data_IF_373275086741
#
_entry.id   IF_373275086741
#
_cell.length_a   1.000
_cell.length_b   1.000
_cell.length_c   1.000
_cell.angle_alpha   90.00
_cell.angle_beta   90.00
_cell.angle_gamma   90.00
#
_symmetry.space_group_name_H-M   'P 1'
#
loop_
_entity.id
_entity.type
_entity.pdbx_description
1 polymer ?
#
# COMPACT_ATOMS: atom_id res chain seq x y z
N UNK A 1 -14.05 8.95 18.87
CA UNK A 1 -13.30 8.72 18.02
C UNK A 1 -12.29 9.69 18.09
N UNK A 2 -10.95 9.43 18.36
CA UNK A 2 -9.90 10.02 18.67
C UNK A 2 -9.03 10.28 17.58
N UNK A 3 -8.17 11.39 17.07
CA UNK A 3 -7.13 11.21 16.12
C UNK A 3 -6.22 10.43 16.25
N UNK A 4 -5.34 9.90 15.63
CA UNK A 4 -4.60 9.15 15.88
C UNK A 4 -3.01 9.81 16.48
N UNK A 5 -3.11 10.76 15.90
CA UNK A 5 -1.68 12.26 15.95
C UNK A 5 -2.16 12.72 17.88
N UNK A 6 -3.31 12.78 18.33
CA UNK A 6 -3.27 13.20 19.30
C UNK A 6 -2.86 11.76 20.81
N UNK A 7 -3.27 11.06 20.22
CA UNK A 7 -3.22 9.68 21.08
C UNK A 7 -1.48 9.73 21.86
N UNK A 8 -1.38 9.74 22.85
CA UNK A 8 -0.09 9.80 23.29
C UNK A 8 0.33 8.09 23.97
N UNK A 9 0.94 7.47 22.81
CA UNK A 9 1.76 6.31 23.01
C UNK A 9 3.17 6.31 23.38
N UNK A 10 3.40 5.14 24.65
CA UNK A 10 4.76 5.11 24.86
C UNK A 10 5.92 4.67 23.63
N UNK A 11 7.09 5.47 24.09
CA UNK A 11 8.15 4.78 22.96
C UNK A 11 8.01 3.50 23.01
N UNK A 12 8.72 2.66 21.75
CA UNK A 12 9.15 1.30 22.12
C UNK A 12 8.12 0.50 23.07
N UNK A 13 7.24 0.76 22.46
CA UNK A 13 6.22 -0.38 23.10
C UNK A 13 5.32 -1.26 22.26
N UNK A 14 5.24 -0.88 21.09
CA UNK A 14 4.42 -2.18 20.10
C UNK A 14 5.69 -3.07 19.45
N UNK A 15 5.59 -4.38 19.93
CA UNK A 15 6.18 -5.72 19.14
C UNK A 15 5.62 -5.70 17.58
N UNK A 16 4.61 -5.61 17.08
CA UNK A 16 4.63 -5.20 15.72
C UNK A 16 2.99 -4.15 15.89
N UNK A 17 3.20 -3.84 14.37
CA UNK A 17 2.01 -2.55 13.92
C UNK A 17 1.74 -2.96 12.89
N UNK A 18 0.15 -2.84 12.47
CA UNK A 18 -0.70 -2.82 11.16
C UNK A 18 -1.34 -1.99 11.22
N UNK A 19 -1.22 -1.79 9.68
CA UNK A 19 -2.11 -0.53 8.97
C UNK A 19 -2.91 -0.69 7.85
N UNK A 20 -4.18 -1.32 7.44
CA UNK A 20 -4.68 -1.88 6.47
C UNK A 20 -5.53 -0.35 6.01
N UNK A 21 -5.43 -0.27 4.80
CA UNK A 21 -6.08 0.80 4.11
C UNK A 21 -6.03 2.15 4.67
N UNK A 22 -5.65 2.76 5.46
CA UNK A 22 -5.88 3.27 6.77
C UNK A 22 -5.17 4.61 6.41
N UNK A 23 -3.51 4.85 5.98
CA UNK A 23 -2.95 5.94 5.94
C UNK A 23 -3.49 6.90 4.87
N UNK A 24 -3.81 6.20 3.44
CA UNK A 24 -4.21 7.46 2.38
C UNK A 24 -5.39 7.97 2.47
N UNK A 25 -6.50 7.87 3.78
CA UNK A 25 -7.66 8.38 4.46
C UNK A 25 -6.92 9.60 5.08
N UNK A 26 -5.72 10.05 5.64
CA UNK A 26 -5.23 10.88 5.95
C UNK A 26 -4.77 12.26 5.33
N UNK A 27 -5.04 13.41 5.99
CA UNK A 27 -4.48 14.33 5.22
C UNK A 27 -3.10 14.19 4.27
N UNK A 28 -2.84 14.81 3.71
CA UNK A 28 -1.38 14.82 2.76
C UNK A 28 -0.36 15.08 3.91
N UNK A 29 -0.90 16.31 4.32
CA UNK A 29 0.59 16.99 5.13
C UNK A 29 0.46 16.35 6.58
N UNK A 30 -0.62 15.43 7.26
CA UNK A 30 -0.33 14.19 8.04
C UNK A 30 0.10 13.18 8.08
N UNK A 31 0.15 12.70 6.65
CA UNK A 31 1.00 11.14 6.73
C UNK A 31 1.72 10.89 7.04
N UNK A 32 3.02 11.77 6.83
CA UNK A 32 4.56 11.97 7.42
C UNK A 32 4.66 11.75 8.75
N UNK A 33 3.74 12.86 9.10
CA UNK A 33 3.74 12.91 10.51
C UNK A 33 3.18 11.53 11.64
N UNK A 34 2.45 10.72 10.50
CA UNK A 34 1.70 9.73 10.78
C UNK A 34 2.84 8.21 10.90
N UNK A 35 3.06 8.13 9.55
CA UNK A 35 4.78 7.51 10.01
C UNK A 35 5.68 7.21 10.35
N UNK A 36 5.85 8.55 10.72
CA UNK A 36 7.54 8.39 11.93
C UNK A 36 6.37 8.33 13.60
N UNK A 37 5.02 9.00 13.99
CA UNK A 37 4.85 8.18 15.18
C UNK A 37 5.04 6.79 14.94
N UNK A 38 4.49 6.16 13.86
CA UNK A 38 4.25 4.36 14.16
C UNK A 38 6.00 3.73 14.03
N UNK A 39 6.48 4.93 13.82
CA UNK A 39 8.22 4.25 13.86
C UNK A 39 8.44 4.46 14.92
N UNK A 40 8.06 5.62 16.08
CA UNK A 40 8.43 5.86 17.06
C UNK A 40 7.92 4.69 18.42
N UNK A 41 6.61 4.41 18.19
CA UNK A 41 6.14 3.68 18.96
C UNK A 41 6.53 2.63 18.96
N UNK A 42 6.68 1.52 17.75
CA UNK A 42 7.61 0.48 17.35
C UNK A 42 8.75 0.14 18.04
N UNK A 43 9.00 -0.99 18.65
CA UNK A 43 10.04 -1.32 19.72
C UNK A 43 11.38 -1.08 18.42
N UNK A 44 12.66 -1.33 18.72
CA UNK A 44 13.55 -1.73 17.84
C UNK A 44 13.33 -2.81 17.20
N UNK A 45 13.56 -3.36 15.27
CA UNK A 45 13.48 -4.08 14.21
C UNK A 45 12.13 -5.00 14.37
N UNK A 46 10.92 -4.37 15.00
CA UNK A 46 9.64 -4.99 15.23
C UNK A 46 9.06 -4.18 13.56
N UNK A 47 8.39 -5.25 13.09
CA UNK A 47 7.88 -4.98 11.50
C UNK A 47 6.15 -3.94 11.86
N UNK A 48 6.37 -3.18 11.12
CA UNK A 48 5.16 -1.81 10.82
C UNK A 48 5.03 -2.68 9.41
N UNK A 49 3.48 -2.81 9.52
CA UNK A 49 3.37 -3.35 8.09
C UNK A 49 2.17 -2.63 7.50
N UNK A 50 2.40 -2.32 6.50
CA UNK A 50 1.59 -0.88 5.69
C UNK A 50 1.07 -1.22 4.45
N UNK A 51 -0.45 -1.84 4.52
CA UNK A 51 -1.33 -2.20 2.96
C UNK A 51 -1.51 -0.75 2.57
N UNK A 52 -0.80 -0.24 1.35
CA UNK A 52 -1.27 0.70 0.90
C UNK A 52 -1.97 0.79 -0.52
N UNK A 53 -2.34 2.02 -1.13
CA UNK A 53 -2.82 2.10 -2.56
C UNK A 53 -1.32 2.70 -3.57
N UNK A 54 -1.24 2.40 -4.58
CA UNK A 54 -0.37 2.92 -5.37
C UNK A 54 -1.06 4.02 -6.27
N UNK A 55 -1.08 5.41 -6.48
CA UNK A 55 -1.66 6.17 -7.55
C UNK A 55 -1.34 6.03 -8.64
N UNK A 56 -0.54 5.46 -9.09
CA UNK A 56 0.06 5.28 -10.79
C UNK A 56 0.53 3.66 -10.90
N UNK A 57 -0.40 3.29 -11.35
CA UNK A 57 -1.09 1.68 -11.74
C UNK A 57 -0.97 2.01 -13.25
N UNK A 58 -0.20 0.67 -14.03
CA UNK A 58 -0.97 0.41 -15.46
C UNK A 58 -1.79 0.30 -15.95
N UNK A 59 -3.00 0.03 -15.08
CA UNK A 59 -4.46 0.05 -15.39
C UNK A 59 -4.89 1.85 -15.29
N UNK A 60 -4.52 2.45 -14.23
CA UNK A 60 -4.65 3.96 -14.70
C UNK A 60 -4.55 4.74 -15.36
N UNK A 61 -2.99 4.40 -16.02
CA UNK A 61 -2.50 4.92 -17.18
C UNK A 61 -3.02 4.60 -18.57
N UNK A 62 -3.61 3.37 -18.92
CA UNK A 62 -4.39 2.99 -19.50
C UNK A 62 -5.59 3.85 -19.53
N UNK A 63 -6.58 3.38 -18.61
CA UNK A 63 -7.61 4.52 -18.76
C UNK A 63 -7.22 5.64 -19.30
N UNK A 64 -5.98 6.77 -18.66
CA UNK A 64 -5.59 7.71 -18.62
C UNK A 64 -5.56 8.16 -20.40
N UNK A 65 -5.00 6.72 -20.62
CA UNK A 65 -5.07 7.28 -22.27
C UNK A 65 -6.64 6.80 -22.83
N UNK A 66 -6.78 6.34 -22.87
CA UNK A 66 -8.12 5.88 -23.23
C UNK A 66 -9.48 7.14 -22.55
N UNK A 67 -8.88 8.21 -21.95
CA UNK A 67 -9.57 8.95 -21.68
C UNK A 67 -10.75 8.76 -20.86
N UNK A 68 -10.94 7.54 -20.55
CA UNK A 68 -12.02 7.22 -19.47
C UNK A 68 -12.92 7.84 -18.33
N UNK A 69 -13.71 8.51 -18.05
CA UNK A 69 -14.30 9.56 -17.62
C UNK A 69 -14.85 8.71 -16.29
N UNK A 70 -14.41 9.05 -15.07
CA UNK A 70 -14.59 8.30 -13.83
C UNK A 70 -15.92 9.04 -13.37
N UNK A 71 -17.38 7.98 -13.25
CA UNK A 71 -18.20 9.12 -12.58
C UNK A 71 -18.12 9.43 -11.23
N UNK A 72 -18.16 10.50 -10.75
CA UNK A 72 -18.02 11.58 -9.72
C UNK A 72 -18.77 10.85 -8.79
N UNK A 73 -18.45 10.02 -7.65
CA UNK A 73 -19.05 9.21 -6.38
C UNK A 73 -18.32 10.55 -5.47
N UNK A 74 -19.59 11.04 -4.43
CA UNK A 74 -18.58 11.70 -3.28
C UNK A 74 -17.90 10.74 -2.73
N UNK A 75 -16.93 11.04 -2.38
CA UNK A 75 -15.28 10.28 -1.89
C UNK A 75 -14.99 10.59 -0.53
N UNK A 76 -14.79 9.40 0.43
CA UNK A 76 -13.93 9.96 1.43
C UNK A 76 -12.72 10.59 0.91
N UNK A 77 -11.89 11.17 1.49
CA UNK A 77 -10.23 11.75 1.41
C UNK A 77 -9.49 10.84 0.76
N UNK A 78 -9.02 10.98 -0.61
CA UNK A 78 -8.31 9.60 -0.58
C UNK A 78 -6.76 10.56 -1.34
N UNK A 79 -5.54 10.33 -0.53
CA UNK A 79 -4.64 10.71 -1.00
C UNK A 79 -3.37 10.29 -1.06
N UNK A 80 -3.01 9.10 -2.24
CA UNK A 80 -1.84 8.59 -2.20
C UNK A 80 -0.66 9.20 -2.76
N UNK A 81 0.54 8.76 -1.73
CA UNK A 81 1.96 8.95 -2.23
C UNK A 81 2.56 7.88 -3.30
N UNK A 82 3.35 8.30 -4.33
CA UNK A 82 4.08 7.14 -4.80
C UNK A 82 4.72 6.54 -4.41
N UNK A 83 5.62 5.70 -4.25
CA UNK A 83 6.37 4.32 -3.86
C UNK A 83 7.67 4.96 -3.18
N UNK A 84 8.01 5.36 -3.98
CA UNK A 84 9.65 6.22 -3.85
C UNK A 84 9.52 7.38 -2.23
N UNK A 85 8.31 8.01 -2.32
CA UNK A 85 8.16 8.69 -0.91
C UNK A 85 7.99 7.91 -0.20
N UNK A 86 8.24 6.68 -0.07
CA UNK A 86 8.69 5.80 1.13
C UNK A 86 9.79 6.01 1.61
N UNK A 87 10.72 6.14 0.81
CA UNK A 87 12.16 5.72 1.07
C UNK A 87 13.02 7.09 2.09
N UNK A 88 11.92 8.22 2.01
CA UNK A 88 12.38 8.97 2.82
C UNK A 88 12.44 8.53 4.46
N UNK A 89 12.19 7.68 4.98
CA UNK A 89 11.87 7.04 5.90
C UNK A 89 12.86 6.18 6.30
N UNK A 90 14.36 6.10 5.40
CA UNK A 90 15.13 4.90 5.26
C UNK A 90 16.20 5.30 5.98
N UNK A 91 15.69 6.85 7.04
CA UNK A 91 17.52 6.99 7.59
C UNK A 91 16.55 6.42 9.25
N UNK A 92 15.74 6.64 9.66
CA UNK A 92 15.36 6.06 10.78
C UNK A 92 14.70 4.49 10.41
N UNK A 93 14.55 3.78 9.73
CA UNK A 93 13.86 2.22 9.40
C UNK A 93 14.64 1.13 8.35
N UNK A 94 14.70 0.49 8.36
CA UNK A 94 15.19 -0.20 7.49
C UNK A 94 13.37 -0.29 6.32
N UNK A 95 13.92 0.02 5.27
CA UNK A 95 12.07 0.18 3.81
C UNK A 95 12.52 -1.01 2.99
N UNK A 96 11.27 -2.06 3.13
CA UNK A 96 10.93 -3.14 2.48
C UNK A 96 9.81 -2.78 1.59
N UNK A 97 9.73 -3.24 0.59
CA UNK A 97 8.44 -3.29 -0.38
C UNK A 97 7.99 -4.76 -0.73
N UNK A 98 6.70 -5.14 -0.68
CA UNK A 98 6.57 -6.11 -1.50
C UNK A 98 5.22 -6.46 -1.93
N UNK A 99 5.17 -6.92 -3.31
CA UNK A 99 3.17 -7.09 -3.88
C UNK A 99 2.46 -7.56 -2.72
N UNK A 100 1.09 -7.35 -2.97
CA UNK A 100 0.00 -8.03 -1.94
C UNK A 100 -0.82 -8.51 -2.98
N UNK A 101 -1.17 -7.43 -3.75
CA UNK A 101 -2.50 -7.44 -4.61
C UNK A 101 -2.22 -7.12 -5.50
N UNK A 102 -2.23 -7.25 -6.38
CA UNK A 102 -1.85 -6.78 -8.32
C UNK A 102 -3.29 -5.68 -9.05
N UNK A 103 -4.53 -6.54 -8.36
CA UNK A 103 -5.26 -6.26 -8.99
C UNK A 103 -6.70 -6.08 -7.94
N UNK A 104 -7.46 -4.95 -8.19
CA UNK A 104 -8.33 -4.69 -7.44
C UNK A 104 -9.42 -6.20 -7.67
N UNK A 105 -10.57 -6.21 -6.67
CA UNK A 105 -11.53 -7.59 -6.63
C UNK A 105 -12.15 -7.59 -8.07
N UNK A 106 -13.31 -6.13 -8.29
CA UNK A 106 -13.51 -5.89 -9.44
C UNK A 106 -12.75 -6.60 -10.83
N UNK A 107 -11.51 -5.98 -10.46
CA UNK A 107 -10.71 -6.27 -12.02
C UNK A 107 -10.11 -7.79 -11.97
N UNK A 108 -10.19 -8.46 -10.70
CA UNK A 108 -10.03 -9.89 -10.66
C UNK A 108 -10.87 -10.63 -11.51
N UNK A 109 -12.20 -10.04 -11.14
CA UNK A 109 -13.63 -10.88 -11.76
C UNK A 109 -13.46 -10.87 -13.22
N UNK A 110 -13.21 -9.94 -13.51
CA UNK A 110 -13.37 -9.74 -14.78
C UNK A 110 -11.80 -10.54 -15.63
N UNK A 111 -11.06 -9.99 -14.95
CA UNK A 111 -9.52 -10.99 -15.62
C UNK A 111 -9.75 -12.50 -15.06
N UNK A 112 -10.03 -12.93 -14.12
CA UNK A 112 -9.98 -14.58 -14.10
C UNK A 112 -10.84 -14.94 -13.64
N UNK A 113 -11.65 -15.26 -14.82
CA UNK A 113 -12.96 -16.31 -14.42
C UNK A 113 -13.21 -17.08 -13.74
N UNK A 114 -14.41 -17.39 -13.16
CA UNK A 114 -14.24 -18.97 -12.46
C UNK A 114 -14.38 -19.91 -12.72
N UNK A 115 -13.30 -20.34 -14.04
CA UNK A 115 -13.66 -22.02 -14.57
C UNK A 115 -11.69 -22.51 -15.02
N UNK A 116 -11.26 -23.36 -15.24
CA UNK A 116 -10.00 -24.08 -15.33
C UNK A 116 -9.05 -22.74 -16.00
N UNK A 117 -9.39 -22.58 -17.11
CA UNK A 117 -8.80 -21.10 -17.53
C UNK A 117 -8.02 -20.35 -16.63
N UNK A 118 -9.17 -19.24 -16.36
CA UNK A 118 -9.11 -18.27 -14.91
C UNK A 118 -8.28 -18.96 -13.61
N UNK A 119 -8.28 -20.39 -13.36
CA UNK A 119 -7.38 -20.94 -12.39
C UNK A 119 -5.80 -20.56 -12.73
N UNK A 120 -5.98 -21.20 -14.06
CA UNK A 120 -4.32 -21.11 -14.16
C UNK A 120 -3.81 -20.46 -14.85
N UNK A 121 -4.60 -18.79 -15.17
CA UNK A 121 -4.19 -17.53 -15.30
C UNK A 121 -3.33 -16.80 -13.96
N UNK A 122 -4.45 -17.04 -12.74
CA UNK A 122 -4.21 -16.89 -11.63
C UNK A 122 -2.80 -17.38 -10.78
N UNK A 123 -2.90 -18.46 -11.11
CA UNK A 123 -1.92 -19.05 -10.72
C UNK A 123 -0.53 -18.60 -11.40
N UNK A 124 -0.34 -18.42 -12.76
CA UNK A 124 0.68 -17.56 -13.65
C UNK A 124 1.00 -16.26 -13.03
N UNK A 125 -0.05 -15.29 -13.13
CA UNK A 125 -0.01 -14.61 -11.91
C UNK A 125 0.37 -14.23 -10.86
N UNK A 126 0.71 -15.21 -9.93
CA UNK A 126 0.86 -15.54 -8.65
C UNK A 126 3.11 -15.59 -8.77
N UNK A 127 2.87 -16.62 -9.39
CA UNK A 127 4.36 -16.82 -10.00
C UNK A 127 5.33 -15.68 -11.03
N UNK A 128 4.57 -14.75 -11.65
CA UNK A 128 4.87 -13.66 -12.29
C UNK A 128 5.35 -12.72 -11.00
N UNK A 129 4.11 -12.50 -9.91
CA UNK A 129 4.88 -11.62 -8.32
C UNK A 129 5.77 -12.42 -7.84
N UNK A 130 6.12 -13.36 -7.50
CA UNK A 130 7.50 -13.96 -6.48
C UNK A 130 8.33 -14.03 -7.53
N UNK A 131 8.47 -14.02 -9.21
CA UNK A 131 9.40 -14.21 -9.94
C UNK A 131 9.98 -12.33 -10.18
N UNK A 132 9.21 -11.45 -10.02
CA UNK A 132 9.14 -9.90 -10.16
C UNK A 132 8.35 -8.98 -9.69
N UNK A 133 9.13 -9.07 -8.14
CA UNK A 133 8.24 -8.83 -7.10
C UNK A 133 8.56 -6.75 -7.29
N UNK A 134 9.58 -6.36 -7.72
CA UNK A 134 9.29 -4.70 -7.88
C UNK A 134 8.74 -4.37 -8.74
N UNK A 135 9.08 -5.30 -10.06
CA UNK A 135 7.84 -4.99 -10.77
C UNK A 135 6.60 -4.51 -10.49
N UNK A 136 5.60 -5.75 -9.78
CA UNK A 136 4.47 -5.89 -9.02
C UNK A 136 4.06 -4.45 -8.14
N UNK A 137 5.03 -3.84 -6.82
CA UNK A 137 5.29 -3.01 -6.30
C UNK A 137 4.80 -1.59 -6.94
N UNK A 138 5.63 -1.32 -8.03
CA UNK A 138 6.07 -0.14 -9.14
C UNK A 138 4.48 0.43 -10.07
N UNK A 139 4.03 -0.76 -10.10
CA UNK A 139 2.89 -0.88 -11.59
C UNK A 139 1.99 -1.10 -10.74
N UNK A 140 1.28 -2.26 -9.97
CA UNK A 140 0.11 -2.42 -9.45
C UNK A 140 -0.69 -1.97 -8.79
N UNK A 141 -1.80 -2.25 -7.94
CA UNK A 141 -2.65 -1.45 -7.37
C UNK A 141 -1.78 -1.13 -5.59
N UNK A 142 -1.75 -2.37 -4.72
CA UNK A 142 -1.81 -2.85 -2.91
C UNK A 142 -0.21 -3.53 -3.21
N UNK A 143 0.32 -2.54 -2.94
CA UNK A 143 2.01 -2.74 -2.39
C UNK A 143 1.90 -3.27 -0.78
N UNK A 144 2.04 -4.21 -0.18
CA UNK A 144 2.95 -3.79 1.49
C UNK A 144 4.26 -3.08 1.63
N UNK A 145 4.44 -2.67 2.46
CA UNK A 145 5.47 -1.76 3.01
C UNK A 145 5.84 -1.90 4.05
N UNK A 146 6.74 -2.35 4.41
CA UNK A 146 7.01 -3.05 5.57
C UNK A 146 8.43 -2.44 6.37
N UNK A 147 8.58 -1.45 7.14
CA UNK A 147 9.32 -0.55 8.11
C UNK A 147 9.54 -1.18 9.42
N UNK A 148 11.03 -1.08 9.43
CA UNK A 148 11.41 -1.95 10.63
C UNK A 148 12.44 -0.66 11.15
N UNK A 149 12.13 -0.16 12.42
CA UNK A 149 12.96 1.22 13.15
C UNK A 149 14.20 0.56 13.03
N UNK A 150 15.52 1.14 13.22
CA UNK A 150 17.05 1.12 13.55
C UNK A 150 16.92 0.57 15.01
#
# INVERSE_FOLDING_TARGET
>A
CNNFLNINFKKDFFDSIISLHTIYHISKNDQKKVVKKLISISKKNSPIVIIYSNPDTLIDKIKKILKYKKKNKEKLYFYCHKIEWWLQFSKIAKVEFYPWRSFSSQHQKILFPNNLFGKYLFKFLILFEEKFPNFFVKHFQYPIIVLKKY
#
